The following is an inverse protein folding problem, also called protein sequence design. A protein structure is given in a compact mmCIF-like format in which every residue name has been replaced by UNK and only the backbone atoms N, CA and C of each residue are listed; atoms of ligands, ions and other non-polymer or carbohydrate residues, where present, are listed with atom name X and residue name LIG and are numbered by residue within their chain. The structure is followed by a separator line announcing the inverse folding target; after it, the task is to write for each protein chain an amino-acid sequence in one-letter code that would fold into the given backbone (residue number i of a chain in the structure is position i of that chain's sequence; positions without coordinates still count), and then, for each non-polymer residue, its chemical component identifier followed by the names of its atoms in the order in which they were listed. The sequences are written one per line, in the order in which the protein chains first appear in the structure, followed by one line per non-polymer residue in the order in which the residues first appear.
data_IF_911034448797
#
_entry.id   IF_911034448797
#
_cell.length_a   1.000
_cell.length_b   1.000
_cell.length_c   1.000
_cell.angle_alpha   90.00
_cell.angle_beta   90.00
_cell.angle_gamma   90.00
#
_symmetry.space_group_name_H-M   'P 1'
#
loop_
_entity.id
_entity.type
_entity.pdbx_description
1 polymer ?
#
# COMPACT_ATOMS: atom_id res chain seq x y z
N UNK A 1 26.52 -10.51 -12.88
CA UNK A 1 27.12 -12.14 -13.03
C UNK A 1 26.24 -12.86 -12.77
N UNK A 2 25.08 -12.77 -11.68
CA UNK A 2 24.02 -13.71 -11.57
C UNK A 2 23.17 -13.74 -13.03
N UNK A 3 22.59 -12.72 -13.64
CA UNK A 3 21.49 -12.41 -14.66
C UNK A 3 22.31 -13.77 -15.95
N UNK A 4 23.41 -13.14 -15.86
CA UNK A 4 24.11 -14.04 -17.18
C UNK A 4 24.09 -15.66 -17.18
N UNK A 5 23.86 -16.06 -16.43
CA UNK A 5 23.65 -17.36 -15.33
C UNK A 5 22.12 -17.76 -15.61
N UNK A 6 21.43 -16.85 -15.49
CA UNK A 6 19.76 -17.58 -15.70
C UNK A 6 19.08 -17.32 -16.69
N UNK A 7 19.87 -16.53 -17.74
CA UNK A 7 19.31 -16.33 -18.88
C UNK A 7 19.33 -17.44 -19.67
N UNK A 8 20.07 -18.35 -19.78
CA UNK A 8 20.33 -19.91 -20.87
C UNK A 8 19.43 -20.62 -20.07
N UNK A 9 19.20 -20.91 -18.72
CA UNK A 9 18.51 -21.47 -17.87
C UNK A 9 17.31 -21.13 -18.52
N UNK A 10 16.73 -20.13 -18.33
CA UNK A 10 15.33 -20.08 -19.28
C UNK A 10 15.31 -20.08 -20.30
N UNK A 11 16.15 -19.84 -21.26
CA UNK A 11 15.90 -20.38 -22.71
C UNK A 11 15.94 -21.32 -22.74
N UNK A 12 16.22 -22.17 -21.96
CA UNK A 12 16.55 -24.36 -22.39
C UNK A 12 15.30 -24.39 -21.61
N UNK A 13 14.22 -23.39 -21.36
CA UNK A 13 13.15 -24.15 -20.76
C UNK A 13 13.49 -24.97 -18.84
N UNK A 14 14.71 -25.34 -18.40
CA UNK A 14 15.06 -25.80 -17.20
C UNK A 14 14.68 -25.54 -16.27
N UNK A 15 13.80 -23.96 -15.94
CA UNK A 15 13.12 -23.79 -14.81
C UNK A 15 12.14 -24.30 -14.54
N UNK A 16 10.99 -24.46 -15.95
CA UNK A 16 9.81 -25.52 -15.51
C UNK A 16 10.04 -26.82 -15.30
N UNK A 17 11.13 -27.56 -15.56
CA UNK A 17 11.47 -29.34 -14.80
C UNK A 17 11.67 -28.54 -13.15
N UNK A 18 12.59 -27.59 -12.91
CA UNK A 18 12.97 -27.53 -11.53
C UNK A 18 11.55 -27.26 -10.86
N UNK A 19 10.61 -26.22 -11.08
CA UNK A 19 8.99 -26.06 -10.61
C UNK A 19 8.35 -27.32 -10.42
N UNK A 20 8.57 -28.38 -11.59
CA UNK A 20 8.08 -29.46 -11.50
C UNK A 20 8.42 -30.37 -10.57
N UNK A 21 9.71 -30.61 -10.11
CA UNK A 21 10.65 -31.41 -9.28
C UNK A 21 10.07 -30.87 -7.76
N UNK A 22 9.79 -29.92 -7.07
CA UNK A 22 9.72 -29.10 -6.20
C UNK A 22 8.19 -29.62 -5.68
N UNK A 23 8.21 -29.96 -4.62
CA UNK A 23 6.49 -29.87 -3.87
C UNK A 23 6.28 -29.00 -3.60
N UNK A 24 4.99 -28.38 -4.06
CA UNK A 24 4.54 -27.09 -3.75
C UNK A 24 3.79 -26.80 -2.54
N UNK A 25 4.14 -27.97 -1.70
CA UNK A 25 3.91 -27.86 -0.26
C UNK A 25 4.99 -27.43 0.60
N UNK A 26 6.03 -27.03 -0.41
CA UNK A 26 7.54 -27.08 -0.02
C UNK A 26 7.34 -25.27 0.05
N UNK A 27 6.93 -25.00 -0.93
CA UNK A 27 7.33 -23.69 -1.28
C UNK A 27 6.81 -22.66 -0.61
N UNK A 28 5.59 -22.98 0.11
CA UNK A 28 4.57 -22.11 0.85
C UNK A 28 5.56 -21.19 1.81
N UNK A 29 6.26 -22.67 3.11
CA UNK A 29 6.97 -22.04 3.93
C UNK A 29 7.74 -20.96 3.79
N UNK A 30 8.64 -21.23 2.58
CA UNK A 30 10.07 -20.34 2.12
C UNK A 30 9.51 -19.15 1.64
N UNK A 31 8.46 -19.14 0.88
CA UNK A 31 7.77 -17.83 0.75
C UNK A 31 7.24 -16.97 1.90
N UNK A 32 7.47 -17.49 3.09
CA UNK A 32 6.92 -16.59 3.93
C UNK A 32 7.94 -16.23 4.93
N UNK A 33 9.56 -17.05 4.74
CA UNK A 33 10.24 -17.01 5.75
C UNK A 33 10.85 -15.98 4.70
N UNK A 34 11.18 -15.80 3.78
CA UNK A 34 11.78 -14.49 3.06
C UNK A 34 10.94 -13.23 3.08
N UNK A 35 9.37 -13.44 2.91
CA UNK A 35 8.57 -12.21 2.94
C UNK A 35 8.83 -11.61 4.30
N UNK A 36 9.27 -12.05 5.79
CA UNK A 36 9.55 -11.94 6.85
C UNK A 36 10.83 -11.15 7.04
N UNK A 37 12.43 -12.14 6.46
CA UNK A 37 13.31 -11.25 6.32
C UNK A 37 13.82 -10.19 5.53
N UNK A 38 12.66 -10.18 4.17
CA UNK A 38 12.31 -8.59 3.94
C UNK A 38 11.67 -7.52 4.74
N UNK A 39 10.84 -8.15 5.80
CA UNK A 39 9.67 -6.97 6.39
C UNK A 39 11.26 -6.67 7.48
N UNK A 40 11.60 -7.32 7.83
CA UNK A 40 12.91 -6.81 8.60
C UNK A 40 14.01 -6.23 8.23
N UNK A 41 14.96 -6.39 6.99
CA UNK A 41 15.90 -5.32 6.42
C UNK A 41 15.42 -4.49 5.94
N UNK A 42 13.99 -4.24 5.79
CA UNK A 42 13.48 -2.97 5.39
C UNK A 42 12.66 -2.28 6.38
N UNK A 43 12.44 -2.90 7.45
CA UNK A 43 12.52 -2.30 8.88
C UNK A 43 13.46 -1.68 9.62
N UNK A 44 15.04 -2.33 9.18
CA UNK A 44 16.31 -1.96 10.11
C UNK A 44 16.55 -1.13 9.17
N UNK A 45 16.51 -0.97 7.65
CA UNK A 45 17.06 0.33 7.08
C UNK A 45 15.88 1.48 7.20
N UNK A 46 14.61 1.36 7.87
CA UNK A 46 13.91 2.70 8.20
C UNK A 46 13.52 3.48 8.97
N UNK A 47 13.81 4.57 8.73
CA UNK A 47 13.70 5.32 10.01
C UNK A 47 12.09 5.22 10.94
N UNK A 48 12.00 4.90 12.44
CA UNK A 48 11.17 4.83 13.22
C UNK A 48 9.80 5.00 12.65
N UNK A 49 9.95 6.47 12.24
CA UNK A 49 8.75 7.33 11.98
C UNK A 49 8.18 6.76 10.65
N UNK A 50 8.39 6.18 10.03
CA UNK A 50 7.91 5.98 8.64
C UNK A 50 7.14 4.11 8.86
N UNK A 51 7.14 3.58 10.05
CA UNK A 51 6.54 2.66 10.25
C UNK A 51 5.12 2.29 9.96
N UNK A 52 4.17 3.47 10.74
CA UNK A 52 2.99 3.17 10.53
C UNK A 52 2.39 3.71 8.86
N UNK A 53 3.57 4.12 8.03
CA UNK A 53 3.06 4.35 6.56
C UNK A 53 3.40 3.05 6.14
N UNK A 54 4.41 1.75 6.11
CA UNK A 54 5.10 1.08 5.85
C UNK A 54 3.73 -0.50 6.10
N UNK A 55 3.34 -0.10 7.10
CA UNK A 55 1.62 -1.13 7.84
C UNK A 55 0.63 -0.63 6.96
N UNK A 56 0.55 0.31 6.96
CA UNK A 56 -0.57 0.63 5.86
C UNK A 56 -0.44 0.28 4.76
N UNK A 57 0.58 0.55 4.20
CA UNK A 57 1.40 -0.33 2.60
C UNK A 57 0.84 -1.32 2.73
N UNK A 58 0.68 -2.28 3.38
CA UNK A 58 0.86 -3.76 3.08
C UNK A 58 -0.94 -4.10 3.37
N UNK A 59 -2.07 -3.21 3.64
CA UNK A 59 -3.16 -3.09 3.46
C UNK A 59 -3.76 -3.78 2.16
N UNK A 60 -3.37 -3.17 1.09
CA UNK A 60 -4.12 -3.14 -0.47
C UNK A 60 -3.90 -5.01 -0.72
N UNK A 61 -3.02 -5.61 -0.30
CA UNK A 61 -2.18 -7.04 -0.31
C UNK A 61 -3.11 -7.75 1.01
N UNK A 62 -3.49 -7.61 1.80
CA UNK A 62 -4.09 -7.97 2.64
C UNK A 62 -5.42 -8.25 2.03
N UNK A 63 -6.37 -6.94 1.00
CA UNK A 63 -7.33 -6.94 0.91
C UNK A 63 -7.57 -7.71 -0.10
N UNK A 64 -6.51 -8.34 -0.72
CA UNK A 64 -6.74 -8.63 -2.05
C UNK A 64 -6.71 -10.24 -2.08
N UNK A 65 -5.67 -10.75 -1.02
CA UNK A 65 -6.19 -12.06 -0.24
C UNK A 65 -7.03 -12.43 0.09
N UNK A 66 -7.96 -11.52 0.81
CA UNK A 66 -8.99 -11.39 1.82
C UNK A 66 -10.11 -11.54 0.95
N UNK A 67 -10.38 -10.79 -0.45
CA UNK A 67 -11.07 -11.03 -1.95
C UNK A 67 -10.90 -12.28 -2.22
N UNK A 68 -9.90 -13.48 -2.78
CA UNK A 68 -9.60 -14.29 -3.32
C UNK A 68 -9.81 -15.05 -2.19
N UNK A 69 -9.83 -15.10 -0.71
CA UNK A 69 -10.46 -16.28 0.01
C UNK A 69 -11.72 -16.31 0.59
N UNK A 70 -12.38 -15.17 0.17
CA UNK A 70 -13.86 -15.49 0.15
C UNK A 70 -14.61 -15.67 -1.27
N UNK A 71 -13.97 -15.28 -2.14
CA UNK A 71 -14.65 -15.61 -3.55
C UNK A 71 -14.21 -17.36 -3.75
N UNK A 72 -13.28 -17.66 -3.79
CA UNK A 72 -13.02 -19.37 -3.57
C UNK A 72 -13.44 -20.00 -2.51
N UNK A 73 -14.09 -19.68 -1.22
CA UNK A 73 -14.75 -20.49 -0.39
C UNK A 73 -16.06 -20.30 -0.44
N UNK A 74 -16.67 -19.38 -0.96
CA UNK A 74 -17.97 -19.04 -1.14
C UNK A 74 -18.57 -19.81 -2.35
N UNK A 75 -17.33 -19.74 -4.02
CA UNK A 75 -17.94 -20.77 -4.99
C UNK A 75 -17.65 -22.48 -4.14
N UNK A 76 -16.45 -22.51 -3.59
CA UNK A 76 -16.88 -24.06 -3.53
C UNK A 76 -17.92 -24.16 -2.51
N UNK A 77 -18.42 -23.23 -1.53
CA UNK A 77 -19.66 -23.86 -1.04
C UNK A 77 -20.87 -23.83 -1.84
N UNK A 78 -21.09 -23.54 -2.71
CA UNK A 78 -22.45 -23.54 -4.26
C UNK A 78 -21.61 -24.38 -4.95
N UNK A 79 -20.90 -24.99 -5.37
CA UNK A 79 -20.54 -26.50 -6.04
C UNK A 79 -21.00 -27.48 -5.41
N UNK A 80 -21.02 -27.39 -4.27
CA UNK A 80 -20.79 -28.43 -2.93
C UNK A 80 -22.94 -28.22 -2.80
N UNK A 81 -23.19 -27.83 -3.35
CA UNK A 81 -24.73 -27.71 -2.73
C UNK A 81 -25.62 -28.13 -4.10
N UNK A 82 -25.64 -29.40 -3.34
CA UNK A 82 -26.93 -30.07 -4.06
C UNK A 82 -28.15 -30.12 -3.73
N UNK A 83 -29.15 -29.23 -4.19
CA UNK A 83 -30.30 -29.25 -4.07
C UNK A 83 -30.92 -30.46 -5.82
N UNK A 84 -31.82 -31.14 -5.89
CA UNK A 84 -31.95 -31.31 -6.93
C UNK A 84 -32.86 -30.43 -7.88
N UNK A 85 -32.74 -29.96 -9.04
CA UNK A 85 -33.27 -29.52 -10.02
C UNK A 85 -32.80 -28.01 -9.68
N UNK A 86 -32.20 -27.26 -8.59
CA UNK A 86 -31.57 -25.65 -8.96
C UNK A 86 -30.76 -25.45 -9.47
N UNK A 87 -30.42 -24.89 -10.55
CA UNK A 87 -29.11 -24.78 -11.49
C UNK A 87 -29.14 -22.97 -11.41
N UNK A 88 -27.94 -22.74 -9.65
CA UNK A 88 -27.52 -21.71 -9.62
C UNK A 88 -26.73 -20.90 -10.28
N UNK A 89 -27.23 -19.49 -10.91
CA UNK A 89 -26.28 -19.02 -11.65
C UNK A 89 -24.73 -18.31 -11.05
N UNK A 90 -23.86 -18.57 -11.77
CA UNK A 90 -22.69 -18.57 -11.14
C UNK A 90 -21.92 -17.52 -10.80
N UNK A 91 -22.89 -16.37 -10.98
CA UNK A 91 -23.23 -14.83 -10.42
C UNK A 91 -22.77 -14.73 -9.08
N UNK A 92 -22.45 -15.21 -8.22
CA UNK A 92 -22.53 -15.19 -6.96
C UNK A 92 -22.05 -13.23 -6.01
N UNK A 93 -21.38 -12.36 -7.04
CA UNK A 93 -20.66 -11.42 -6.87
C UNK A 93 -22.18 -10.17 -6.00
N UNK A 94 -23.07 -11.03 -6.92
CA UNK A 94 -24.19 -9.68 -6.65
C UNK A 94 -25.26 -9.70 -5.42
N UNK A 95 -24.91 -11.28 -4.61
CA UNK A 95 -25.80 -11.33 -3.30
C UNK A 95 -25.42 -10.93 -2.35
N UNK A 96 -23.65 -11.26 -1.96
CA UNK A 96 -23.53 -10.68 -0.97
C UNK A 96 -23.43 -8.96 -0.40
N UNK A 97 -25.18 -9.16 0.30
CA UNK A 97 -25.56 -7.69 0.62
C UNK A 97 -25.03 -7.21 2.26
N UNK A 98 -24.83 -8.25 3.11
CA UNK A 98 -24.57 -7.98 4.24
C UNK A 98 -22.90 -7.31 4.37
N UNK A 99 -21.94 -7.30 3.75
CA UNK A 99 -20.38 -6.49 3.81
C UNK A 99 -20.40 -5.69 2.24
N UNK A 100 -19.48 -4.70 2.09
CA UNK A 100 -19.39 -4.17 0.92
C UNK A 100 -17.83 -4.51 0.19
N UNK A 101 -18.71 -6.17 -0.32
CA UNK A 101 -17.63 -6.13 -1.17
C UNK A 101 -16.89 -5.59 -2.44
N UNK A 102 -17.95 -4.52 -2.89
CA UNK A 102 -17.12 -3.58 -3.65
C UNK A 102 -16.40 -2.49 -3.08
N UNK A 103 -16.30 -2.13 -2.35
CA UNK A 103 -15.14 -1.67 -1.59
C UNK A 103 -13.87 -2.52 -1.52
N UNK A 104 -14.16 -3.81 -0.80
CA UNK A 104 -13.48 -4.45 -1.09
C UNK A 104 -12.56 -4.60 -2.38
N UNK A 105 -13.40 -4.90 -3.15
CA UNK A 105 -12.74 -5.55 -4.29
C UNK A 105 -11.86 -4.37 -5.15
N UNK A 106 -12.94 -3.60 -5.14
CA UNK A 106 -11.78 -1.86 -5.26
C UNK A 106 -10.71 -1.54 -4.83
N UNK A 107 -10.88 -1.47 -3.40
CA UNK A 107 -9.07 -2.23 -2.97
C UNK A 107 -8.14 -2.81 -2.81
N UNK A 108 -8.63 -4.03 -3.38
CA UNK A 108 -7.49 -5.11 -3.76
C UNK A 108 -7.41 -4.88 -5.34
N UNK A 109 -7.96 -3.98 -5.58
CA UNK A 109 -7.69 -3.82 -7.69
C UNK A 109 -6.40 -3.13 -7.41
N UNK A 110 -5.43 -4.16 -8.59
CA UNK A 110 -4.04 -3.32 -8.20
C UNK A 110 -3.78 -3.76 -7.06
N UNK A 111 -3.41 -4.10 -6.30
CA UNK A 111 -3.17 -4.04 -4.93
C UNK A 111 -1.35 -4.26 -4.38
N UNK A 112 -0.63 -4.47 -5.81
CA UNK A 112 1.03 -4.59 -5.55
C UNK A 112 1.08 -3.07 -5.64
N UNK A 113 0.51 -2.51 -6.90
CA UNK A 113 0.57 -0.83 -7.31
C UNK A 113 0.53 -0.06 -6.14
N UNK A 114 -0.98 -0.04 -5.91
CA UNK A 114 -1.72 0.50 -4.85
C UNK A 114 -1.13 0.53 -3.44
N UNK A 115 -0.08 -0.75 -3.42
CA UNK A 115 0.67 -0.46 -2.08
C UNK A 115 1.94 0.13 -1.85
N UNK A 116 2.50 0.83 -3.16
CA UNK A 116 3.43 1.40 -3.02
C UNK A 116 3.02 2.62 -3.39
N UNK A 117 1.99 2.83 -4.39
CA UNK A 117 1.43 4.30 -4.45
C UNK A 117 1.01 4.85 -3.12
N UNK A 118 0.52 4.37 -1.68
CA UNK A 118 -0.07 4.54 -0.91
C UNK A 118 0.71 4.94 0.02
N UNK A 119 2.11 4.08 0.45
CA UNK A 119 3.27 3.77 1.32
C UNK A 119 3.76 5.24 0.73
N UNK A 120 4.28 5.72 -0.29
CA UNK A 120 4.97 6.63 -0.92
C UNK A 120 4.08 8.05 -0.64
N UNK A 121 3.10 8.11 -0.66
CA UNK A 121 1.84 9.39 -0.39
C UNK A 121 2.17 9.21 1.10
N UNK A 122 2.00 8.45 2.13
CA UNK A 122 2.27 8.39 3.63
C UNK A 122 3.40 8.88 3.62
N UNK A 123 4.38 8.08 3.13
CA UNK A 123 5.87 8.28 3.65
C UNK A 123 6.19 10.22 3.24
N UNK A 124 6.03 10.43 2.16
CA UNK A 124 5.42 12.29 1.99
C UNK A 124 5.19 13.23 2.75
N UNK A 125 3.83 12.48 3.61
CA UNK A 125 2.77 13.69 4.11
C UNK A 125 3.43 13.33 5.33
N UNK A 126 3.79 12.38 6.08
CA UNK A 126 4.96 11.87 7.33
C UNK A 126 6.23 13.02 6.69
N UNK A 127 7.04 13.27 6.31
CA UNK A 127 8.16 14.19 5.99
C UNK A 127 7.80 15.76 6.01
N UNK A 128 6.39 16.12 5.66
CA UNK A 128 5.99 17.36 5.16
C UNK A 128 6.36 17.49 4.22
N UNK A 129 6.58 16.41 2.82
CA UNK A 129 7.55 17.25 1.81
C UNK A 129 6.03 17.02 0.86
N UNK A 130 5.27 17.84 0.68
CA UNK A 130 3.74 18.14 -0.19
C UNK A 130 3.61 17.99 -1.23
N UNK A 131 5.07 19.13 -1.77
CA UNK A 131 5.09 18.83 -3.48
C UNK A 131 5.07 17.63 -3.86
N UNK A 132 5.55 16.34 -3.63
CA UNK A 132 6.49 14.78 -3.48
C UNK A 132 4.75 14.25 -3.49
N UNK A 133 4.34 14.50 -2.58
CA UNK A 133 3.24 14.03 -2.18
C UNK A 133 1.79 13.93 -3.15
N UNK A 134 1.74 15.55 -3.54
CA UNK A 134 0.79 15.90 -4.89
C UNK A 134 1.39 14.93 -5.95
N UNK A 135 2.35 15.21 -6.05
CA UNK A 135 2.93 14.57 -7.74
C UNK A 135 2.80 12.88 -7.39
N UNK A 136 2.84 12.58 -6.75
CA UNK A 136 2.70 10.74 -6.10
C UNK A 136 1.43 10.73 -5.97
N UNK A 137 0.15 11.75 -5.51
CA UNK A 137 -1.13 11.61 -5.76
C UNK A 137 -2.11 11.83 -7.22
N UNK A 138 -1.25 12.44 -7.71
CA UNK A 138 -1.47 12.99 -9.68
C UNK A 138 -1.09 11.62 -10.53
N UNK A 139 -0.21 10.94 -9.62
CA UNK A 139 0.46 10.06 -10.31
C UNK A 139 -1.16 8.43 -10.49
N UNK A 140 -0.84 8.63 -8.72
CA UNK A 140 -1.91 7.21 -8.91
C UNK A 140 -3.00 7.97 -8.84
N UNK A 141 -3.92 9.12 -9.35
CA UNK A 141 -4.99 9.16 -9.89
C UNK A 141 -5.19 8.84 -11.36
N UNK A 142 -4.06 9.34 -12.32
CA UNK A 142 -3.81 8.52 -13.88
C UNK A 142 -3.62 7.22 -13.98
N UNK A 143 -3.41 6.47 -12.73
CA UNK A 143 -3.34 5.20 -12.74
C UNK A 143 -4.83 4.29 -12.76
N UNK A 144 -4.82 5.22 -11.90
CA UNK A 144 -6.81 4.64 -11.32
C UNK A 144 -7.75 4.97 -12.25
N UNK A 145 -7.49 5.73 -13.84
CA UNK A 145 -8.08 6.22 -14.45
C UNK A 145 -8.29 5.32 -15.51
N UNK A 146 -7.19 4.35 -15.49
CA UNK A 146 -6.80 3.06 -16.33
C UNK A 146 -7.08 1.73 -16.03
N UNK A 147 -7.84 1.97 -14.60
CA UNK A 147 -8.23 0.90 -13.77
C UNK A 147 -6.72 -0.09 -13.78
N UNK A 148 -5.45 0.72 -13.36
CA UNK A 148 -4.18 -0.11 -12.98
C UNK A 148 -4.26 -0.23 -11.20
N UNK A 149 -4.60 0.82 -10.63
CA UNK A 149 -5.30 0.57 -9.43
C UNK A 149 -5.97 0.92 -9.13
N UNK A 150 -6.85 0.38 -8.00
CA UNK A 150 -8.51 0.55 -7.19
C UNK A 150 -10.06 0.22 -8.38
N UNK A 151 -8.96 -0.87 -8.97
CA UNK A 151 -10.39 -1.24 -9.97
C UNK A 151 -10.23 -2.61 -10.47
N UNK A 152 -11.17 -3.52 -10.90
CA UNK A 152 -11.52 -4.82 -10.62
C UNK A 152 -10.62 -5.04 -12.39
N UNK A 153 -10.90 -3.99 -13.61
CA UNK A 153 -10.68 -4.16 -15.13
C UNK A 153 -9.89 -3.30 -15.13
N UNK A 154 -9.03 -3.29 -16.19
CA UNK A 154 -8.08 -2.32 -17.02
C UNK A 154 -8.64 -2.00 -18.69
N UNK A 155 -8.58 -0.64 -18.17
CA UNK A 155 -9.05 0.07 -19.69
C UNK A 155 -9.51 1.55 -19.15
N UNK A 156 -10.04 2.14 -19.90
CA UNK A 156 -10.54 3.31 -19.52
C UNK A 156 -11.66 3.51 -19.01
N UNK A 157 -11.67 3.68 -18.04
CA UNK A 157 -12.63 3.46 -17.01
C UNK A 157 -13.24 5.03 -16.56
N UNK A 158 -14.15 5.71 -17.51
CA UNK A 158 -14.63 6.65 -17.73
C UNK A 158 -16.22 6.51 -17.61
N UNK A 159 -16.99 5.94 -17.71
CA UNK A 159 -18.04 5.52 -17.62
C UNK A 159 -18.86 5.71 -16.22
N UNK A 160 -20.04 6.09 -16.05
CA UNK A 160 -20.69 6.20 -14.61
C UNK A 160 -20.68 4.47 -13.84
N UNK A 161 -20.89 3.63 -14.87
CA UNK A 161 -20.53 2.39 -14.34
C UNK A 161 -19.32 2.04 -13.78
N UNK A 162 -18.57 2.38 -14.39
CA UNK A 162 -17.19 2.13 -13.47
C UNK A 162 -16.40 2.95 -12.52
N UNK A 163 -15.65 2.26 -11.70
CA UNK A 163 -14.94 2.95 -10.47
C UNK A 163 -14.12 3.44 -10.75
N UNK A 164 -12.97 3.51 -11.66
CA UNK A 164 -12.04 4.05 -11.87
C UNK A 164 -11.70 5.57 -11.79
N UNK A 165 -12.94 6.22 -12.64
CA UNK A 165 -13.34 7.60 -12.53
C UNK A 165 -13.29 8.40 -11.26
N UNK A 166 -14.41 7.70 -10.52
CA UNK A 166 -14.35 7.81 -8.54
C UNK A 166 -13.30 8.11 -7.88
N UNK A 167 -12.26 7.03 -7.93
CA UNK A 167 -11.00 7.35 -7.27
C UNK A 167 -9.65 7.95 -8.23
N UNK A 168 -10.06 8.53 -9.43
CA UNK A 168 -9.20 9.95 -9.85
C UNK A 168 -9.77 10.95 -9.20
N UNK A 169 -10.93 11.10 -9.27
CA UNK A 169 -11.33 12.57 -7.84
C UNK A 169 -10.95 12.14 -6.93
N UNK A 170 -10.81 10.81 -6.46
CA UNK A 170 -10.31 11.12 -5.01
C UNK A 170 -8.85 11.78 -4.59
N UNK A 171 -8.12 10.87 -5.49
CA UNK A 171 -6.81 11.03 -5.80
C UNK A 171 -6.51 12.40 -6.04
N UNK A 172 -7.09 13.27 -7.16
CA UNK A 172 -7.26 14.67 -7.55
C UNK A 172 -7.45 15.41 -6.23
N UNK A 173 -8.48 15.05 -5.43
CA UNK A 173 -8.71 16.09 -4.41
C UNK A 173 -7.57 15.73 -3.02
N UNK A 174 -7.12 14.74 -3.29
CA UNK A 174 -5.67 14.42 -2.22
C UNK A 174 -4.74 15.38 -2.63
N UNK A 175 -4.60 15.55 -4.22
CA UNK A 175 -3.76 15.75 -4.28
C UNK A 175 -3.67 18.14 -4.22
N UNK A 176 -4.78 17.72 -4.36
CA UNK A 176 -5.49 19.18 -4.04
C UNK A 176 -4.93 19.81 -2.53
N UNK A 177 -5.55 18.80 -1.56
CA UNK A 177 -5.10 18.77 -0.27
C UNK A 177 -3.36 19.35 -0.17
N UNK A 178 -2.95 18.21 -0.34
CA UNK A 178 -1.44 18.26 0.11
C UNK A 178 -0.57 19.61 -0.85
N UNK A 179 -1.67 20.47 -1.85
CA UNK A 179 -1.33 21.22 -2.49
C UNK A 179 -1.40 22.53 -1.58
N UNK A 180 -2.52 22.30 -1.13
CA UNK A 180 -3.00 23.71 -0.14
C UNK A 180 -2.20 23.53 1.13
N UNK A 181 -1.50 22.53 1.39
CA UNK A 181 -0.77 22.23 2.72
C UNK A 181 0.39 22.86 2.35
N UNK A 182 1.31 22.68 1.44
CA UNK A 182 2.26 23.29 0.86
C UNK A 182 2.16 24.98 0.87
N UNK A 183 0.87 25.25 0.32
CA UNK A 183 0.89 26.75 0.06
C UNK A 183 0.70 27.38 1.59
N UNK A 184 -0.21 26.40 2.51
CA UNK A 184 0.09 27.26 4.29
C UNK A 184 1.82 26.91 4.79
N UNK A 185 2.39 25.96 4.37
CA UNK A 185 3.74 25.83 4.87
C UNK A 185 4.47 27.11 4.20
N UNK A 186 4.57 27.44 2.77
CA UNK A 186 5.22 28.26 2.32
C UNK A 186 4.64 30.05 2.83
N UNK A 187 3.40 29.88 3.53
CA UNK A 187 3.64 30.64 4.18
C UNK A 187 3.38 30.67 5.80
N UNK A 188 4.64 30.06 6.00
CA UNK A 188 5.30 29.89 7.43
C UNK A 188 4.10 29.25 8.83
N UNK A 189 3.13 29.21 8.47
CA UNK A 189 1.89 28.40 9.20
C UNK A 189 2.24 27.25 10.13
N UNK A 190 2.64 26.65 9.06
CA UNK A 190 2.71 24.92 9.30
C UNK A 190 4.87 24.62 9.58
N UNK A 191 4.97 23.79 10.73
CA UNK A 191 6.13 23.62 11.10
C UNK A 191 7.03 22.98 9.74
N UNK A 192 8.36 23.21 9.38
CA UNK A 192 9.34 23.21 8.34
C UNK A 192 8.92 21.90 7.83
N UNK A 193 9.82 21.43 6.92
CA UNK A 193 10.16 20.34 6.44
C UNK A 193 10.85 19.52 7.55
N UNK A 194 11.14 18.20 7.70
CA UNK A 194 11.34 17.55 8.86
C UNK A 194 12.80 16.95 7.48
N UNK A 195 13.54 17.52 7.62
CA UNK A 195 14.76 16.85 7.10
C UNK A 195 15.64 15.71 7.91
N UNK A 196 15.12 14.61 7.88
CA UNK A 196 16.56 13.89 8.26
C UNK A 196 18.00 13.66 7.92
N UNK A 197 19.12 13.92 8.48
CA UNK A 197 20.62 14.29 8.31
C UNK A 197 20.74 13.49 7.97
N UNK A 198 21.10 13.08 6.34
CA UNK A 198 21.32 12.07 5.63
C UNK A 198 22.41 10.89 5.57
N UNK A 199 23.39 11.31 7.46
CA UNK A 199 24.19 10.54 8.08
C UNK A 199 24.30 10.21 9.54
N UNK A 200 23.00 10.47 10.26
CA UNK A 200 22.90 10.56 11.71
C UNK A 200 22.76 9.38 11.89
N UNK A 201 23.64 8.55 13.03
CA UNK A 201 23.47 7.62 13.49
C UNK A 201 22.01 7.43 14.39
N UNK A 202 21.93 6.37 15.45
CA UNK A 202 20.36 6.04 15.98
C UNK A 202 20.53 6.88 17.25
N UNK A 203 22.58 6.99 17.53
CA UNK A 203 22.54 7.78 18.86
C UNK A 203 22.44 9.14 18.22
N UNK A 204 23.52 9.81 17.41
CA UNK A 204 23.27 11.09 17.32
C UNK A 204 22.12 11.47 16.66
N UNK A 205 20.97 11.32 16.45
CA UNK A 205 19.60 11.31 16.11
C UNK A 205 18.85 11.68 17.25
N UNK A 206 19.21 10.79 18.52
CA UNK A 206 18.72 10.44 19.53
C UNK A 206 19.55 12.15 20.38
N UNK A 207 20.34 12.76 20.36
CA UNK A 207 21.26 13.79 20.45
C UNK A 207 20.38 14.57 19.92
N UNK A 208 20.67 14.77 18.68
CA UNK A 208 19.79 16.39 18.23
C UNK A 208 18.49 16.47 18.35
N UNK A 209 17.70 15.27 18.85
CA UNK A 209 16.84 15.57 19.49
C UNK A 209 15.92 15.98 20.18
N UNK A 210 17.11 15.56 21.24
CA UNK A 210 17.24 15.82 23.16
C UNK A 210 17.83 17.43 22.51
N UNK A 211 18.82 18.19 21.77
CA UNK A 211 19.13 19.69 21.28
C UNK A 211 17.77 20.34 20.88
N UNK A 212 17.03 20.07 20.11
CA UNK A 212 15.97 20.51 19.43
C UNK A 212 14.78 20.45 20.59
N UNK A 213 14.58 19.51 21.55
CA UNK A 213 13.90 19.98 22.68
C UNK A 213 13.96 20.96 23.75
N UNK A 214 15.44 21.19 23.69
CA UNK A 214 15.78 21.61 24.66
C UNK A 214 15.96 23.48 24.14
N UNK A 215 15.93 23.76 23.24
CA UNK A 215 15.65 24.85 21.76
C UNK A 215 14.60 25.25 21.87
N UNK A 216 13.44 24.35 22.08
CA UNK A 216 11.79 25.29 22.55
C UNK A 216 11.86 25.81 23.44
N UNK A 217 11.86 27.32 23.47
CA UNK A 217 11.64 28.29 24.78
C UNK A 217 10.36 27.30 25.40
N UNK A 218 10.61 27.13 26.82
CA UNK A 218 9.87 26.64 27.81
C UNK A 218 8.60 28.05 28.02
N UNK A 219 7.85 28.05 27.34
CA UNK A 219 6.88 28.81 27.69
C UNK A 219 5.96 28.27 28.97
N UNK A 220 5.87 29.28 30.39
CA UNK A 220 6.07 28.89 31.77
C UNK A 220 4.19 28.14 32.17
N UNK A 221 3.69 27.64 30.92
CA UNK A 221 2.57 26.93 31.17
C UNK A 221 2.58 25.31 31.73
N UNK A 222 3.39 25.00 32.08
CA UNK A 222 3.93 23.31 31.42
C UNK A 222 4.18 23.30 33.09
N UNK A 223 4.29 24.60 34.27
CA UNK A 223 4.44 24.50 35.31
C UNK A 223 3.82 24.35 36.61
N UNK A 224 2.64 25.31 36.23
CA UNK A 224 1.10 25.21 36.87
C UNK A 224 0.45 24.09 36.91
N UNK A 225 0.51 22.63 36.36
CA UNK A 225 -0.19 21.80 36.53
C UNK A 225 0.30 20.51 37.30
N UNK A 226 1.41 20.40 38.04
CA UNK A 226 1.79 19.93 38.80
C UNK A 226 2.19 20.37 40.03
N UNK A 227 1.06 21.17 41.05
CA UNK A 227 1.28 21.56 41.97
C UNK A 227 0.34 21.57 42.86
#
# INVERSE_FOLDING_TARGET
MNGLSYLPLCFLGISGLLISVIAVVAINPVVIFIGLVICSDTLATTPQRHYPAFLFGIMPIIADWAKGTIINGVSNAYLNFTLPNVQFSSNISSFVTAFSYRGLANFAGGSLLQSVFLTAILMYMIDRKFLRATIWSLLAGFLSLFGLINASNVGVLVKNSDDGWRFTVAYTMLAVFFLLLEIVQRKHWIKGQEKEPDDLSSFEWAEWKREQTLEEPITDDNIQLNL
#
